data_IF_410626449100
#
_entry.id   IF_410626449100
#
_cell.length_a   1.000
_cell.length_b   1.000
_cell.length_c   1.000
_cell.angle_alpha   90.00
_cell.angle_beta   90.00
_cell.angle_gamma   90.00
#
_symmetry.space_group_name_H-M   'P 1'
#
loop_
_entity.id
_entity.type
_entity.pdbx_description
1 polymer ?
#
# COMPACT_ATOMS: atom_id res chain seq x y z
N UNK A 1 -15.95 -56.64 -18.32
CA UNK A 1 -16.67 -55.52 -16.93
C UNK A 1 -16.07 -54.93 -15.98
N UNK A 2 -15.33 -56.37 -15.35
CA UNK A 2 -14.79 -55.82 -13.98
C UNK A 2 -13.34 -54.57 -14.28
N UNK A 3 -12.72 -54.85 -15.43
CA UNK A 3 -11.75 -54.43 -16.46
C UNK A 3 -12.25 -53.07 -16.58
N UNK A 4 -13.24 -52.68 -16.96
CA UNK A 4 -13.67 -51.40 -17.55
C UNK A 4 -14.23 -50.19 -16.10
N UNK A 5 -14.71 -51.02 -15.40
CA UNK A 5 -15.11 -50.11 -13.76
C UNK A 5 -13.70 -50.33 -13.35
N UNK A 6 -12.71 -50.96 -13.04
CA UNK A 6 -11.26 -50.39 -12.89
C UNK A 6 -10.82 -49.63 -13.15
N UNK A 7 -10.71 -49.24 -14.42
CA UNK A 7 -10.05 -48.24 -15.76
C UNK A 7 -10.60 -47.28 -14.78
N UNK A 8 -12.10 -46.72 -14.54
CA UNK A 8 -12.76 -45.62 -14.65
C UNK A 8 -12.30 -45.21 -13.08
N UNK A 9 -12.43 -46.00 -12.25
CA UNK A 9 -11.70 -45.99 -10.91
C UNK A 9 -10.14 -45.31 -10.68
N UNK A 10 -9.41 -45.75 -11.54
CA UNK A 10 -8.04 -45.22 -11.48
C UNK A 10 -8.26 -44.22 -12.38
N UNK A 11 -8.83 -43.75 -12.83
CA UNK A 11 -8.89 -41.92 -14.13
C UNK A 11 -9.50 -41.01 -13.13
N UNK A 12 -10.96 -41.87 -11.96
CA UNK A 12 -11.01 -40.59 -11.01
C UNK A 12 -10.03 -40.90 -9.76
N UNK A 13 -9.41 -41.26 -9.54
CA UNK A 13 -8.04 -41.49 -7.89
C UNK A 13 -7.45 -40.44 -9.19
N UNK A 14 -6.96 -40.80 -10.55
CA UNK A 14 -6.13 -39.83 -10.83
C UNK A 14 -6.33 -38.53 -11.30
N UNK A 15 -7.57 -38.01 -11.27
CA UNK A 15 -8.07 -36.81 -11.28
C UNK A 15 -8.16 -36.23 -9.75
N UNK A 16 -8.41 -37.20 -9.00
CA UNK A 16 -8.41 -36.64 -7.58
C UNK A 16 -7.41 -35.91 -6.93
N UNK A 17 -6.08 -36.87 -7.52
CA UNK A 17 -4.79 -36.14 -7.31
C UNK A 17 -4.26 -35.27 -8.05
N UNK A 18 -4.90 -34.65 -8.72
CA UNK A 18 -4.51 -32.93 -9.24
C UNK A 18 -5.07 -32.24 -8.02
N UNK A 19 -4.37 -31.48 -7.43
CA UNK A 19 -4.82 -30.47 -6.70
C UNK A 19 -4.31 -29.67 -7.37
N UNK A 20 -4.87 -28.90 -8.49
CA UNK A 20 -4.37 -27.51 -8.84
C UNK A 20 -4.15 -27.08 -7.85
N UNK A 21 -2.81 -26.64 -6.94
CA UNK A 21 -2.53 -25.94 -6.25
C UNK A 21 -2.29 -24.58 -6.36
N UNK A 22 -2.96 -23.74 -7.70
CA UNK A 22 -2.47 -22.35 -8.71
C UNK A 22 -2.52 -21.43 -6.81
N UNK A 23 -1.64 -21.64 -6.21
CA UNK A 23 -1.25 -20.54 -5.21
C UNK A 23 -0.62 -19.11 -6.14
N UNK A 24 -1.53 -18.00 -6.37
CA UNK A 24 -1.08 -16.88 -6.44
C UNK A 24 -0.38 -16.44 -5.70
N UNK A 25 0.87 -16.46 -5.47
CA UNK A 25 2.19 -15.77 -4.77
C UNK A 25 1.75 -14.04 -5.00
N UNK A 26 0.96 -13.44 -3.95
CA UNK A 26 0.42 -12.46 -3.74
C UNK A 26 1.95 -11.59 -3.72
N UNK A 27 2.38 -11.11 -4.98
CA UNK A 27 3.74 -10.44 -4.51
C UNK A 27 3.66 -8.99 -4.49
N UNK A 28 4.17 -8.34 -3.17
CA UNK A 28 4.11 -6.88 -2.98
C UNK A 28 4.91 -6.34 -3.95
N UNK A 29 4.59 -5.77 -4.29
CA UNK A 29 5.57 -4.78 -5.64
C UNK A 29 6.12 -3.57 -4.95
N UNK A 30 5.13 -3.14 -3.66
CA UNK A 30 5.41 -1.85 -3.31
C UNK A 30 5.00 -1.81 -1.72
N UNK A 31 4.94 -1.18 -1.01
CA UNK A 31 4.24 -0.88 0.59
C UNK A 31 4.92 0.35 0.99
N UNK A 32 3.97 0.69 1.98
CA UNK A 32 4.20 1.80 2.67
C UNK A 32 3.62 1.92 4.23
N UNK A 33 4.58 1.97 4.61
CA UNK A 33 4.41 1.32 6.43
C UNK A 33 4.15 0.29 6.38
N UNK A 34 3.53 -0.66 7.44
CA UNK A 34 3.46 -1.62 7.98
C UNK A 34 2.15 -2.24 8.07
N UNK A 35 1.40 -3.37 8.23
CA UNK A 35 0.58 -4.05 8.47
C UNK A 35 -0.10 -4.34 9.89
N UNK A 36 0.78 -3.14 11.13
CA UNK A 36 0.76 -3.37 12.33
C UNK A 36 -0.16 -2.46 13.18
N UNK A 37 -1.27 -1.78 12.57
CA UNK A 37 -1.98 -1.04 13.52
C UNK A 37 -1.46 -0.18 14.11
N UNK A 38 0.38 0.40 13.58
CA UNK A 38 0.65 1.44 14.59
C UNK A 38 1.09 2.47 13.08
N UNK A 39 1.33 3.66 13.33
CA UNK A 39 1.86 4.62 12.31
C UNK A 39 3.28 5.30 13.24
N UNK A 40 3.67 4.18 13.67
CA UNK A 40 4.68 5.17 14.19
C UNK A 40 6.42 5.45 13.25
N UNK A 41 6.39 4.54 12.40
CA UNK A 41 7.51 4.93 11.20
C UNK A 41 7.26 6.34 10.48
N UNK A 42 5.71 6.95 10.65
CA UNK A 42 5.35 7.96 9.84
C UNK A 42 5.71 9.04 10.52
N UNK A 43 6.06 10.18 9.74
CA UNK A 43 6.35 11.78 10.26
C UNK A 43 5.08 12.08 10.98
N UNK A 44 5.67 13.00 12.00
CA UNK A 44 4.73 13.76 12.93
C UNK A 44 3.82 12.66 13.78
N UNK A 45 3.92 11.58 13.93
CA UNK A 45 3.61 10.63 14.97
C UNK A 45 4.42 10.42 16.12
N UNK A 46 3.77 10.32 17.39
CA UNK A 46 2.49 10.39 17.80
C UNK A 46 1.21 11.54 17.82
N UNK A 47 1.99 12.87 17.99
CA UNK A 47 1.14 13.94 18.29
C UNK A 47 1.62 15.24 17.62
N UNK A 48 1.93 15.06 16.38
CA UNK A 48 2.89 16.18 15.91
C UNK A 48 2.12 16.74 14.50
N UNK A 49 0.84 16.35 15.01
CA UNK A 49 0.12 16.13 13.48
C UNK A 49 -0.07 17.86 13.36
N UNK A 50 0.00 18.97 14.48
CA UNK A 50 -0.20 20.44 14.34
C UNK A 50 0.94 20.86 13.24
N UNK A 51 1.73 20.26 12.79
CA UNK A 51 3.20 20.96 12.42
C UNK A 51 3.16 20.60 11.13
N UNK A 52 1.95 19.98 10.48
CA UNK A 52 1.56 19.22 9.04
C UNK A 52 2.32 20.59 8.16
N UNK A 53 1.63 21.32 8.15
CA UNK A 53 2.19 22.98 7.06
C UNK A 53 3.69 22.97 7.44
N UNK A 54 4.26 23.23 8.61
CA UNK A 54 5.29 23.56 9.02
C UNK A 54 6.33 22.66 8.01
N UNK A 55 5.89 21.24 8.00
CA UNK A 55 7.10 20.15 7.28
C UNK A 55 6.19 20.12 6.00
N UNK A 56 5.52 21.01 5.45
CA UNK A 56 5.36 21.45 3.80
C UNK A 56 4.45 19.94 3.74
N UNK A 57 3.64 19.63 4.03
CA UNK A 57 3.10 18.42 4.19
C UNK A 57 1.27 19.06 3.15
N UNK A 58 1.02 18.07 2.25
CA UNK A 58 -0.35 18.55 1.95
C UNK A 58 -0.06 19.71 0.69
N UNK A 59 0.84 20.20 0.29
CA UNK A 59 0.94 21.23 -0.98
C UNK A 59 1.35 20.24 -2.10
N UNK A 60 0.69 20.99 -3.35
CA UNK A 60 0.91 20.05 -4.61
C UNK A 60 1.99 20.38 -5.20
N UNK A 61 3.07 20.10 -4.83
CA UNK A 61 4.99 20.13 -4.83
C UNK A 61 5.57 19.02 -4.00
N UNK A 62 4.40 18.52 -3.02
CA UNK A 62 5.31 17.52 -2.02
C UNK A 62 4.77 16.16 -2.77
N UNK A 63 5.71 15.44 -2.76
CA UNK A 63 5.94 13.95 -3.46
C UNK A 63 5.81 12.79 -2.46
N UNK A 64 5.60 11.41 -2.27
CA UNK A 64 6.22 10.24 -1.28
C UNK A 64 6.57 9.55 -2.92
N UNK A 65 8.05 9.54 -2.97
CA UNK A 65 8.78 8.27 -3.94
C UNK A 65 9.27 7.28 -3.41
N UNK A 66 8.58 6.01 -3.55
CA UNK A 66 8.69 4.61 -3.32
C UNK A 66 10.24 4.44 -3.75
N UNK A 67 10.81 3.49 -2.39
CA UNK A 67 12.25 2.96 -2.36
C UNK A 67 13.31 4.56 -2.35
N UNK A 68 12.31 5.86 -2.58
CA UNK A 68 13.54 6.98 -2.10
C UNK A 68 13.67 7.84 -1.35
N UNK A 69 12.63 8.13 -1.24
CA UNK A 69 11.69 8.96 0.47
C UNK A 69 11.72 7.81 1.82
N UNK A 70 11.92 8.82 2.59
CA UNK A 70 11.67 8.14 4.45
C UNK A 70 10.32 8.46 4.59
N UNK A 71 9.79 7.37 4.79
CA UNK A 71 8.79 7.32 5.94
C UNK A 71 8.45 8.28 6.84
N UNK A 72 9.36 8.33 7.60
CA UNK A 72 9.60 9.08 8.56
C UNK A 72 10.02 10.66 8.72
N UNK A 73 10.09 10.69 7.63
CA UNK A 73 9.94 12.40 7.04
C UNK A 73 9.35 12.87 5.99
N UNK A 74 8.66 12.00 5.02
CA UNK A 74 8.17 12.21 3.87
C UNK A 74 6.89 11.96 3.69
N UNK A 75 6.22 11.12 4.98
CA UNK A 75 5.12 10.47 4.89
C UNK A 75 4.45 11.30 6.45
N UNK A 76 2.90 11.64 6.18
CA UNK A 76 2.27 12.00 7.48
C UNK A 76 1.93 11.09 8.17
N UNK A 77 1.60 10.63 9.37
CA UNK A 77 1.21 9.98 9.74
C UNK A 77 -0.81 10.09 10.70
N UNK A 78 -1.07 11.16 9.75
CA UNK A 78 -2.71 11.77 9.73
C UNK A 78 -2.75 12.64 8.67
N UNK A 79 -3.72 12.49 7.31
CA UNK A 79 -4.52 13.71 7.02
C UNK A 79 -5.61 14.42 7.89
N UNK A 80 -5.25 16.50 7.39
CA UNK A 80 -6.39 16.72 7.92
C UNK A 80 -7.66 16.27 6.98
N UNK A 81 -8.78 16.66 7.66
CA UNK A 81 -9.80 16.98 7.09
C UNK A 81 -10.29 18.05 6.71
N UNK A 82 -11.82 18.61 5.92
CA UNK A 82 -11.86 19.87 5.38
C UNK A 82 -11.99 20.66 6.32
N UNK A 83 -12.23 20.09 7.64
CA UNK A 83 -13.00 21.67 8.75
C UNK A 83 -11.27 21.51 9.51
N UNK A 84 -10.25 20.52 9.24
CA UNK A 84 -9.40 21.18 10.66
C UNK A 84 -8.41 21.86 10.03
N UNK A 85 -8.41 23.27 11.48
CA UNK A 85 -8.04 24.39 11.45
C UNK A 85 -6.23 24.30 11.26
N UNK A 86 -5.91 23.11 11.89
CA UNK A 86 -4.57 22.63 11.58
C UNK A 86 -3.94 22.24 10.64
N UNK A 87 -4.84 21.92 9.64
CA UNK A 87 -3.99 21.47 7.89
C UNK A 87 -4.47 22.87 7.21
N UNK A 88 -4.79 24.03 8.07
CA UNK A 88 -4.82 25.71 7.05
C UNK A 88 -5.93 25.73 6.61
N UNK A 89 -7.36 25.05 7.05
CA UNK A 89 -8.25 25.34 6.75
C UNK A 89 -9.10 26.59 7.57
N UNK A 90 -9.10 27.95 7.38
CA UNK A 90 -9.49 29.02 7.77
C UNK A 90 -10.22 29.59 7.49
N UNK A 91 -11.23 30.69 7.86
CA UNK A 91 -12.11 31.64 7.36
C UNK A 91 -11.75 32.29 6.75
N UNK A 92 -10.29 32.91 7.03
CA UNK A 92 -9.25 34.22 6.03
C UNK A 92 -8.72 33.32 4.81
N UNK A 93 -7.94 31.97 5.19
CA UNK A 93 -7.25 31.02 4.10
C UNK A 93 -8.19 30.44 2.94
N UNK A 94 -9.60 30.46 3.74
CA UNK A 94 -9.87 29.44 2.60
C UNK A 94 -10.31 27.90 3.41
N UNK A 95 -10.49 27.07 2.68
CA UNK A 95 -10.48 25.86 2.63
C UNK A 95 -9.84 24.81 1.94
N UNK A 96 -8.95 24.02 2.59
CA UNK A 96 -7.94 23.36 1.85
C UNK A 96 -8.18 21.57 1.95
N UNK A 97 -8.38 21.08 0.96
CA UNK A 97 -8.15 19.89 0.83
C UNK A 97 -6.75 19.13 0.32
N UNK A 98 -6.27 18.37 1.60
CA UNK A 98 -4.63 17.38 1.51
C UNK A 98 -4.80 16.74 0.43
N UNK A 99 -4.04 16.09 0.03
CA UNK A 99 -3.69 15.13 -0.83
C UNK A 99 -2.24 14.58 -0.45
N UNK A 100 -1.63 13.07 -0.82
CA UNK A 100 -0.61 12.69 -0.41
C UNK A 100 -0.12 12.06 -2.27
N UNK A 101 0.71 12.73 -2.63
CA UNK A 101 1.33 12.98 -4.54
C UNK A 101 2.08 11.34 -4.02
N UNK A 102 2.02 10.02 -4.04
CA UNK A 102 2.83 8.97 -4.18
C UNK A 102 3.46 8.66 -5.66
N UNK A 103 4.63 8.78 -6.32
CA UNK A 103 4.99 7.95 -6.96
C UNK A 103 5.94 6.80 -6.79
N UNK A 104 6.04 6.41 -8.00
CA UNK A 104 6.97 4.58 -7.92
C UNK A 104 7.50 4.69 -9.54
N UNK A 105 8.99 4.99 -9.25
CA UNK A 105 9.63 4.54 -10.74
C UNK A 105 10.24 3.19 -10.16
N UNK A 106 9.64 2.11 -11.14
CA UNK A 106 9.68 0.76 -11.62
C UNK A 106 11.06 1.20 -12.86
N UNK A 107 12.38 0.70 -12.66
CA UNK A 107 13.12 0.42 -13.32
C UNK A 107 13.01 -1.24 -13.61
N UNK A 108 12.58 -1.74 -14.41
CA UNK A 108 11.84 -3.10 -14.44
C UNK A 108 13.12 -3.37 -16.23
N UNK A 109 14.41 -3.63 -15.13
CA UNK A 109 15.09 -4.35 -16.02
C UNK A 109 14.46 -6.24 -15.28
N UNK A 110 13.46 -6.35 -16.31
CA UNK A 110 12.61 -7.58 -16.09
C UNK A 110 14.09 -8.62 -16.91
N UNK A 111 14.38 -9.45 -15.45
CA UNK A 111 15.67 -10.71 -15.52
C UNK A 111 14.41 -11.78 -15.42
N UNK A 112 14.05 -11.94 -16.64
CA UNK A 112 13.40 -13.36 -17.17
C UNK A 112 14.19 -14.21 -16.45
N UNK A 113 14.00 -14.96 -15.76
CA UNK A 113 14.43 -16.23 -15.44
C UNK A 113 13.26 -17.12 -16.11
#
# INVERSE_FOLDING_TARGET
>A
MKTLLQKQFLIIIALLLVPSVIFSKDVTIWEIGKKDSSASEFALYPSGYKDFLEHNFGFEDEFFLINHSEEKKNFPYVLPGPVDTWGGTYHTAGWRTHEINTGVFSATKYSRA
#
